data_IF_393497423672
#
_entry.id   IF_393497423672
#
_cell.length_a   1.000
_cell.length_b   1.000
_cell.length_c   1.000
_cell.angle_alpha   90.00
_cell.angle_beta   90.00
_cell.angle_gamma   90.00
#
_symmetry.space_group_name_H-M   'P 1'
#
loop_
_entity.id
_entity.type
_entity.pdbx_description
1 polymer ?
#
# COMPACT_ATOMS: atom_id res chain seq x y z
N UNK A 1 -3.92 37.88 -56.46
CA UNK A 1 -2.81 39.00 -56.29
C UNK A 1 -3.16 39.09 -54.67
N UNK A 2 -2.98 38.63 -53.58
CA UNK A 2 -1.89 38.61 -52.76
C UNK A 2 -1.60 39.41 -51.66
N UNK A 3 -1.91 38.86 -50.27
CA UNK A 3 -1.31 38.70 -49.54
C UNK A 3 -0.57 39.38 -49.00
N UNK A 4 -0.62 39.11 -47.26
CA UNK A 4 -0.55 40.05 -46.08
C UNK A 4 -0.84 39.67 -44.82
N UNK A 5 -0.08 38.62 -44.74
CA UNK A 5 0.91 37.49 -42.98
C UNK A 5 0.20 38.99 -41.91
N UNK A 6 -0.77 38.13 -40.67
CA UNK A 6 -0.98 38.05 -39.30
C UNK A 6 -0.16 37.42 -39.07
N UNK A 7 0.90 37.91 -38.09
CA UNK A 7 1.84 37.39 -37.22
C UNK A 7 1.25 36.65 -35.94
N UNK A 8 1.15 35.46 -35.93
CA UNK A 8 0.57 34.42 -34.78
C UNK A 8 1.65 34.42 -34.26
N UNK A 9 2.37 35.01 -32.62
CA UNK A 9 2.98 34.27 -31.82
C UNK A 9 2.33 32.98 -30.91
N UNK A 10 2.62 32.24 -31.20
CA UNK A 10 2.55 31.31 -30.29
C UNK A 10 3.59 31.07 -28.96
N UNK A 11 3.22 31.18 -28.38
CA UNK A 11 4.14 31.04 -26.73
C UNK A 11 3.86 29.52 -26.68
N UNK A 12 5.54 29.12 -27.17
CA UNK A 12 5.99 27.95 -26.75
C UNK A 12 6.31 27.90 -25.14
N UNK A 13 5.50 27.61 -23.85
CA UNK A 13 6.11 27.29 -23.37
C UNK A 13 6.69 25.75 -22.94
N UNK A 14 7.64 25.79 -22.98
CA UNK A 14 8.39 24.19 -22.48
C UNK A 14 8.43 24.04 -21.35
N UNK A 15 7.50 23.21 -21.06
CA UNK A 15 6.89 22.75 -19.41
C UNK A 15 8.42 21.47 -19.42
N UNK A 16 9.16 22.60 -19.02
CA UNK A 16 10.02 21.42 -18.35
C UNK A 16 9.90 20.51 -17.42
N UNK A 17 9.81 19.06 -17.66
CA UNK A 17 9.73 18.39 -16.78
C UNK A 17 10.87 18.01 -15.61
N UNK A 18 10.40 18.85 -14.53
CA UNK A 18 11.04 18.97 -12.95
C UNK A 18 11.23 17.53 -12.85
N UNK A 19 12.08 17.00 -12.95
CA UNK A 19 12.53 15.21 -12.19
C UNK A 19 12.52 15.67 -10.77
N UNK A 20 12.03 15.25 -10.53
CA UNK A 20 11.29 15.39 -8.67
C UNK A 20 12.13 14.46 -7.79
N UNK A 21 13.79 14.93 -7.81
CA UNK A 21 14.54 13.54 -6.59
C UNK A 21 14.14 13.90 -5.25
N UNK A 22 13.81 13.17 -4.45
CA UNK A 22 14.28 12.91 -3.34
C UNK A 22 15.09 13.43 -2.59
N UNK A 23 15.90 13.97 -2.03
CA UNK A 23 17.27 14.47 -1.60
C UNK A 23 18.33 14.07 -2.39
N UNK A 24 18.24 14.57 -3.47
CA UNK A 24 18.97 14.26 -4.51
C UNK A 24 18.96 12.77 -5.32
N UNK A 25 18.25 11.65 -5.05
CA UNK A 25 17.94 10.49 -5.19
C UNK A 25 16.64 10.58 -5.81
N UNK A 26 17.23 10.30 -6.90
CA UNK A 26 15.89 9.85 -8.52
C UNK A 26 14.84 9.29 -7.35
N UNK A 27 13.20 9.44 -7.89
CA UNK A 27 12.33 8.83 -7.32
C UNK A 27 12.11 7.38 -7.36
N UNK A 28 12.66 6.66 -8.17
CA UNK A 28 12.33 5.51 -8.65
C UNK A 28 13.05 4.17 -7.78
N UNK A 29 14.39 4.42 -7.84
CA UNK A 29 15.94 4.53 -6.61
C UNK A 29 15.48 4.87 -5.07
N UNK A 30 14.61 6.23 -4.52
CA UNK A 30 14.01 6.29 -2.97
C UNK A 30 12.55 5.38 -2.67
N UNK A 31 11.82 5.35 -3.93
CA UNK A 31 10.75 4.16 -3.66
C UNK A 31 10.71 2.60 -3.59
N UNK A 32 12.19 2.73 -4.20
CA UNK A 32 12.79 1.58 -4.05
C UNK A 32 13.64 1.14 -2.78
N UNK A 33 13.86 1.64 -2.11
CA UNK A 33 14.49 1.76 -1.08
C UNK A 33 14.39 2.42 0.53
N UNK A 34 13.15 3.20 0.31
CA UNK A 34 12.26 3.74 1.38
C UNK A 34 11.03 3.75 1.54
N UNK A 35 10.38 3.57 0.43
CA UNK A 35 9.10 2.95 0.54
C UNK A 35 8.38 2.07 1.40
N UNK A 36 7.42 1.75 1.70
CA UNK A 36 6.83 1.34 2.82
C UNK A 36 6.58 -0.43 2.57
N UNK A 37 6.41 -0.56 1.12
CA UNK A 37 6.91 -1.77 0.32
C UNK A 37 7.95 -2.78 0.46
N UNK A 38 8.66 -1.46 0.16
CA UNK A 38 10.11 -2.02 0.41
C UNK A 38 10.80 -2.27 1.51
N UNK A 39 10.30 -1.58 2.32
CA UNK A 39 10.72 -1.50 3.74
C UNK A 39 10.12 -2.84 4.42
N UNK A 40 8.57 -3.23 4.03
CA UNK A 40 8.18 -4.17 4.34
C UNK A 40 8.62 -5.42 3.71
N UNK A 41 8.78 -5.74 2.53
CA UNK A 41 8.73 -6.87 1.55
C UNK A 41 10.42 -7.01 0.69
N UNK A 42 11.11 -5.88 0.83
CA UNK A 42 12.59 -6.17 0.34
C UNK A 42 12.02 -5.26 -0.99
N UNK A 43 13.16 -4.33 -2.10
CA UNK A 43 12.80 -3.90 -2.56
C UNK A 43 12.41 -4.67 -3.95
N UNK A 44 13.24 -5.98 -4.07
CA UNK A 44 12.97 -6.91 -5.37
C UNK A 44 11.32 -7.20 -5.39
N UNK A 45 10.53 -7.50 -3.90
CA UNK A 45 9.16 -7.66 -4.16
C UNK A 45 8.50 -6.11 -4.36
N UNK A 46 9.33 -5.22 -3.82
CA UNK A 46 8.67 -4.16 -3.99
C UNK A 46 8.33 -3.47 -5.59
N UNK A 47 8.98 -3.95 -6.30
CA UNK A 47 9.28 -3.75 -7.67
C UNK A 47 8.38 -4.70 -8.36
N UNK A 48 8.54 -6.10 -7.80
CA UNK A 48 7.38 -7.20 -8.80
C UNK A 48 5.88 -6.55 -8.71
N UNK A 49 5.73 -6.27 -7.22
CA UNK A 49 4.60 -5.57 -7.22
C UNK A 49 3.57 -4.28 -7.67
N UNK A 50 4.75 -3.42 -7.79
CA UNK A 50 4.80 -2.26 -8.98
C UNK A 50 4.20 -2.81 -10.38
N UNK A 51 5.05 -3.14 -11.08
CA UNK A 51 4.86 -3.91 -11.98
C UNK A 51 3.67 -4.63 -12.21
N UNK A 52 3.14 -5.48 -11.20
CA UNK A 52 1.69 -5.98 -11.66
C UNK A 52 0.45 -5.24 -11.18
N UNK A 53 0.62 -4.22 -10.15
CA UNK A 53 -0.38 -3.37 -10.28
C UNK A 53 -0.31 -2.35 -11.10
N UNK A 54 0.81 -1.58 -12.00
CA UNK A 54 0.91 -1.06 -12.95
C UNK A 54 0.15 -1.35 -14.21
N UNK A 55 0.19 -2.96 -14.68
CA UNK A 55 0.25 -3.41 -15.79
C UNK A 55 1.79 -3.18 -16.77
N UNK A 56 2.69 -2.97 -16.17
CA UNK A 56 3.60 -2.64 -16.63
C UNK A 56 5.05 -4.21 -17.09
N UNK A 57 5.41 -3.95 -18.39
CA UNK A 57 6.43 -5.14 -18.61
C UNK A 57 7.91 -4.73 -17.97
N UNK A 58 7.92 -3.65 -17.68
CA UNK A 58 9.35 -3.23 -16.78
C UNK A 58 8.65 -2.12 -15.54
N UNK A 59 9.61 -2.41 -14.98
CA UNK A 59 9.29 -1.21 -13.54
C UNK A 59 10.62 0.18 -14.50
N UNK A 60 11.60 -0.17 -14.69
CA UNK A 60 12.28 0.93 -15.34
C UNK A 60 11.42 1.99 -16.74
N UNK A 61 10.45 1.72 -16.89
CA UNK A 61 10.46 2.22 -18.23
C UNK A 61 9.04 3.26 -17.33
N UNK A 62 8.67 2.73 -16.23
CA UNK A 62 7.54 3.40 -15.27
C UNK A 62 7.82 4.81 -15.17
N UNK A 63 7.29 5.99 -15.23
CA UNK A 63 8.11 7.54 -14.70
C UNK A 63 7.01 7.40 -13.62
N UNK A 64 7.79 7.19 -12.66
CA UNK A 64 7.36 7.67 -10.87
C UNK A 64 7.75 9.05 -10.58
N UNK A 65 6.89 9.27 -10.01
CA UNK A 65 6.76 10.77 -9.67
C UNK A 65 6.74 10.75 -8.15
N UNK A 66 7.53 11.92 -7.18
CA UNK A 66 7.23 12.20 -5.71
C UNK A 66 6.73 13.28 -5.90
N UNK A 67 6.10 13.34 -4.65
CA UNK A 67 4.88 14.12 -4.05
C UNK A 67 5.21 14.74 -2.46
N UNK A 68 6.34 15.66 -2.48
CA UNK A 68 7.17 15.82 -1.23
C UNK A 68 6.07 16.64 0.32
N UNK A 69 4.97 16.94 -0.72
CA UNK A 69 3.63 17.84 0.18
C UNK A 69 2.70 16.37 0.85
N UNK A 70 2.53 15.27 0.10
CA UNK A 70 2.00 14.07 0.86
C UNK A 70 2.97 13.20 0.85
N UNK A 71 4.09 12.91 0.73
CA UNK A 71 5.26 12.23 0.93
C UNK A 71 4.96 10.95 -0.04
N UNK A 72 4.36 10.91 -1.08
CA UNK A 72 4.01 9.87 -2.20
C UNK A 72 4.19 9.81 -3.32
N UNK A 73 4.82 8.31 -3.68
CA UNK A 73 5.20 8.10 -4.86
C UNK A 73 4.34 7.25 -5.96
N UNK A 74 4.10 7.98 -6.91
CA UNK A 74 3.11 7.91 -8.17
C UNK A 74 3.47 7.87 -9.66
N UNK A 75 2.65 7.45 -10.31
CA UNK A 75 2.91 7.01 -11.74
C UNK A 75 2.18 7.91 -12.38
N UNK A 76 2.93 9.01 -13.14
CA UNK A 76 2.13 10.19 -14.11
C UNK A 76 1.60 9.67 -14.91
N UNK A 77 0.39 9.27 -15.40
CA UNK A 77 -0.47 8.85 -16.80
C UNK A 77 -0.07 9.99 -18.06
N UNK A 78 0.58 9.73 -18.82
CA UNK A 78 0.91 10.02 -20.29
C UNK A 78 1.59 11.55 -20.64
N UNK A 79 2.51 11.10 -21.54
CA UNK A 79 3.02 12.33 -22.11
C UNK A 79 2.56 13.20 -23.06
N UNK A 80 1.42 12.53 -23.23
CA UNK A 80 0.10 13.49 -24.24
C UNK A 80 -0.83 14.79 -23.50
N UNK A 81 -0.48 14.24 -21.89
CA UNK A 81 -1.56 15.41 -21.18
C UNK A 81 -2.78 15.12 -20.96
N UNK A 82 -3.18 13.65 -20.66
CA UNK A 82 -5.02 13.32 -20.88
C UNK A 82 -4.63 13.47 -19.26
N UNK A 83 -6.01 13.97 -18.71
CA UNK A 83 -6.07 14.05 -17.17
C UNK A 83 -6.67 12.43 -17.19
N UNK A 84 -5.84 11.43 -16.63
CA UNK A 84 -5.86 10.61 -15.69
C UNK A 84 -5.60 10.43 -14.32
N UNK A 85 -6.31 10.01 -13.75
CA UNK A 85 -5.98 10.35 -11.64
C UNK A 85 -4.60 9.50 -12.05
N UNK A 86 -3.39 10.06 -11.40
CA UNK A 86 -2.33 9.51 -10.84
C UNK A 86 -2.26 8.02 -10.69
N UNK A 87 -1.58 6.86 -10.64
CA UNK A 87 -1.66 5.89 -9.96
C UNK A 87 -0.77 5.64 -8.56
N UNK A 88 -1.45 5.95 -7.32
CA UNK A 88 -0.32 5.28 -6.13
C UNK A 88 -0.10 4.48 -5.97
N UNK A 89 1.36 4.94 -5.79
CA UNK A 89 2.01 3.76 -5.47
C UNK A 89 2.72 3.24 -3.81
N UNK A 90 3.04 4.26 -3.46
CA UNK A 90 3.37 4.18 -2.20
C UNK A 90 3.85 5.28 -1.03
N UNK A 91 4.08 5.44 -0.09
CA UNK A 91 4.34 6.22 0.72
C UNK A 91 5.96 6.71 1.09
N UNK A 92 6.39 7.48 1.62
CA UNK A 92 7.80 7.97 1.76
C UNK A 92 7.49 7.92 3.65
N UNK A 93 8.19 7.04 4.48
CA UNK A 93 7.87 7.28 5.53
C UNK A 93 8.41 8.15 6.23
N UNK A 94 8.52 9.04 7.05
CA UNK A 94 9.02 10.17 7.80
C UNK A 94 9.93 9.94 8.68
N UNK A 95 10.55 10.64 9.11
CA UNK A 95 12.00 10.03 9.96
C UNK A 95 11.56 9.73 11.55
N UNK A 96 10.64 9.89 11.49
CA UNK A 96 9.53 9.65 13.17
C UNK A 96 8.86 7.94 12.98
N UNK A 97 8.84 7.51 11.63
CA UNK A 97 8.14 6.73 11.81
C UNK A 97 8.14 5.50 12.05
N UNK A 98 7.29 4.55 12.85
CA UNK A 98 7.46 3.23 13.15
C UNK A 98 8.05 2.50 12.54
N UNK A 99 9.19 1.43 13.33
CA UNK A 99 9.60 0.72 12.91
C UNK A 99 9.22 -0.35 12.24
N UNK A 100 9.21 -0.99 10.82
CA UNK A 100 8.61 -1.88 9.87
C UNK A 100 9.17 -3.01 10.45
N UNK A 101 7.93 -3.73 10.43
CA UNK A 101 8.86 -5.37 10.21
C UNK A 101 8.82 -5.70 9.20
N UNK A 102 9.87 -6.38 8.91
CA UNK A 102 10.30 -7.59 7.88
C UNK A 102 9.43 -8.37 7.35
N UNK A 103 8.37 -8.83 6.53
CA UNK A 103 7.89 -9.66 5.87
C UNK A 103 8.48 -10.49 4.52
N UNK A 104 7.96 -11.60 4.44
CA UNK A 104 8.02 -12.13 2.95
C UNK A 104 6.95 -11.75 2.04
N UNK A 105 6.62 -11.48 0.87
CA UNK A 105 5.50 -11.00 0.11
C UNK A 105 4.70 -12.23 -0.65
N UNK A 106 3.90 -12.46 -0.20
CA UNK A 106 3.16 -13.28 -0.71
C UNK A 106 3.00 -13.60 -2.17
N UNK A 107 3.28 -14.61 -2.57
CA UNK A 107 2.88 -14.59 -4.10
C UNK A 107 2.49 -16.24 -4.27
N UNK A 108 2.22 -15.97 -6.22
CA UNK A 108 1.96 -17.10 -6.32
C UNK A 108 2.87 -17.87 -7.12
N UNK A 109 2.31 -19.37 -6.69
CA UNK A 109 3.89 -19.67 -7.25
C UNK A 109 3.71 -21.29 -8.47
N UNK A 110 2.34 -20.70 -9.64
CA UNK A 110 2.36 -21.40 -10.23
C UNK A 110 2.07 -20.12 -11.74
N UNK A 111 2.78 -20.58 -13.04
CA UNK A 111 2.20 -19.37 -14.14
C UNK A 111 0.62 -19.26 -14.36
N UNK A 112 0.01 -20.39 -14.00
CA UNK A 112 -1.61 -20.54 -14.77
C UNK A 112 -2.41 -19.55 -13.59
N UNK A 113 -2.00 -19.47 -12.10
CA UNK A 113 -2.25 -18.63 -10.90
C UNK A 113 -1.70 -17.92 -11.02
N UNK A 114 -1.03 -17.27 -11.39
CA UNK A 114 -0.40 -15.72 -11.82
C UNK A 114 -0.92 -14.92 -12.94
N UNK A 115 -1.14 -15.67 -13.92
CA UNK A 115 -2.06 -15.40 -15.25
C UNK A 115 -3.88 -15.03 -14.71
N UNK A 116 -4.11 -15.85 -13.57
CA UNK A 116 -5.60 -15.86 -13.29
C UNK A 116 -5.60 -14.81 -12.20
N UNK A 117 -4.87 -14.55 -10.99
CA UNK A 117 -4.99 -13.67 -10.03
C UNK A 117 -3.88 -12.49 -10.11
N UNK A 118 -3.05 -12.09 -11.11
CA UNK A 118 -2.28 -11.19 -11.17
C UNK A 118 -2.45 -10.71 -12.97
N UNK A 119 -1.82 -11.23 -13.48
CA UNK A 119 -0.89 -10.70 -14.37
C UNK A 119 -2.30 -10.75 -15.84
N UNK A 120 -3.47 -11.42 -15.53
CA UNK A 120 -4.32 -11.41 -16.63
C UNK A 120 -4.96 -10.19 -16.82
N UNK A 121 -5.00 -10.46 -18.18
CA UNK A 121 -5.63 -8.70 -18.76
C UNK A 121 -7.09 -7.85 -17.87
N UNK A 122 -7.54 -8.97 -17.27
CA UNK A 122 -9.02 -8.92 -16.75
C UNK A 122 -8.64 -8.52 -15.35
N UNK A 123 -7.46 -8.74 -14.68
CA UNK A 123 -7.21 -8.46 -13.63
C UNK A 123 -6.61 -7.34 -13.04
N UNK A 124 -7.12 -7.15 -12.02
CA UNK A 124 -6.63 -5.41 -11.73
C UNK A 124 -6.81 -5.72 -10.00
N UNK A 125 -5.24 -5.12 -9.61
CA UNK A 125 -4.88 -5.37 -8.31
C UNK A 125 -5.46 -3.80 -7.76
N UNK A 126 -5.89 -3.38 -6.49
CA UNK A 126 -6.07 -2.20 -6.04
C UNK A 126 -5.29 -1.55 -5.33
N UNK A 127 -5.24 -0.32 -5.24
CA UNK A 127 -4.16 0.38 -4.80
C UNK A 127 -3.94 0.50 -3.21
N UNK A 128 -2.89 0.46 -3.04
CA UNK A 128 -2.50 -0.04 -1.33
C UNK A 128 -2.94 0.83 -0.48
N UNK A 129 -4.16 0.39 0.41
CA UNK A 129 -4.81 0.95 1.28
C UNK A 129 -3.87 1.30 2.81
N UNK A 130 -3.70 2.61 2.78
CA UNK A 130 -2.81 2.96 3.75
C UNK A 130 -3.89 3.53 4.72
N UNK A 131 -3.62 3.60 6.50
CA UNK A 131 -4.23 4.14 7.60
C UNK A 131 -4.05 5.20 8.11
N UNK A 132 -4.18 6.10 6.59
CA UNK A 132 -3.56 7.89 6.87
C UNK A 132 -4.93 8.27 7.83
N UNK A 133 -4.12 9.21 9.47
CA UNK A 133 -4.65 9.94 9.98
C UNK A 133 -5.17 11.00 9.27
N UNK A 134 -6.61 11.47 9.83
CA UNK A 134 -7.22 12.54 9.31
C UNK A 134 -6.74 13.96 9.85
N UNK A 135 -6.40 14.94 8.57
CA UNK A 135 -5.93 16.08 9.38
C UNK A 135 -4.54 16.06 9.77
N UNK A 136 -3.73 15.57 9.99
CA UNK A 136 -2.50 14.93 10.63
C UNK A 136 -1.74 14.47 9.45
N UNK A 137 -1.00 15.62 8.85
CA UNK A 137 0.07 15.30 8.02
C UNK A 137 1.18 14.11 8.53
N UNK A 138 1.58 13.10 7.41
CA UNK A 138 2.45 11.83 7.77
C UNK A 138 2.24 11.03 8.80
N UNK A 139 1.23 11.23 9.72
CA UNK A 139 0.31 10.16 10.94
C UNK A 139 -0.30 9.07 10.25
N UNK A 140 0.56 7.99 10.27
CA UNK A 140 -0.03 6.63 9.71
C UNK A 140 -0.31 5.17 10.79
N UNK A 141 -1.55 4.71 10.46
CA UNK A 141 -1.68 3.22 10.97
C UNK A 141 -2.37 3.24 12.46
N UNK A 142 -2.84 2.24 13.29
CA UNK A 142 -2.99 2.33 14.05
C UNK A 142 -3.09 0.94 15.09
N UNK A 143 -2.74 1.10 16.42
CA UNK A 143 -2.10 -0.52 17.06
C UNK A 143 -3.14 -1.60 16.64
N UNK A 144 -2.92 -3.05 16.73
CA UNK A 144 -3.61 -4.04 16.42
C UNK A 144 -4.82 -4.65 17.72
N UNK A 145 -4.70 -3.88 18.81
CA UNK A 145 -5.74 -3.65 19.54
C UNK A 145 -6.78 -2.83 19.19
N UNK A 146 -6.29 -1.81 18.99
CA UNK A 146 -7.30 -0.60 18.51
C UNK A 146 -8.15 -1.30 17.17
N UNK A 147 -7.27 -1.86 16.37
CA UNK A 147 -8.39 -2.24 14.91
C UNK A 147 -8.85 -3.30 15.29
N UNK A 148 -8.71 -4.46 16.45
CA UNK A 148 -9.79 -5.38 16.75
C UNK A 148 -10.95 -4.64 17.55
N UNK A 149 -10.53 -3.78 18.24
CA UNK A 149 -12.03 -3.00 19.12
C UNK A 149 -13.26 -2.07 18.40
N UNK A 150 -12.05 -2.09 16.68
CA UNK A 150 -12.78 -0.79 16.00
C UNK A 150 -12.59 0.37 16.19
N UNK A 151 -11.11 1.42 16.99
CA UNK A 151 -11.16 2.35 17.36
C UNK A 151 -10.08 3.05 16.14
N UNK A 152 -10.53 3.69 15.33
CA UNK A 152 -10.04 4.48 14.35
C UNK A 152 -10.89 5.34 13.60
N UNK A 153 -11.73 6.02 14.16
CA UNK A 153 -12.49 7.47 13.97
C UNK A 153 -11.35 8.68 13.37
N UNK A 154 -9.96 8.51 13.65
CA UNK A 154 -9.20 9.71 13.42
C UNK A 154 -8.94 9.28 12.37
N UNK A 155 -9.01 8.04 11.15
CA UNK A 155 -8.61 7.95 10.17
C UNK A 155 -9.31 8.47 8.60
N UNK A 156 -8.81 9.15 7.73
CA UNK A 156 -9.55 9.20 6.77
C UNK A 156 -10.04 7.97 6.08
N UNK A 157 -11.43 8.21 5.47
CA UNK A 157 -11.92 7.19 5.14
C UNK A 157 -12.33 6.10 5.91
N UNK A 158 -12.74 6.10 7.39
CA UNK A 158 -13.26 5.44 8.45
C UNK A 158 -14.21 4.63 8.44
N UNK A 159 -15.31 5.49 7.64
CA UNK A 159 -16.88 5.68 7.35
C UNK A 159 -16.93 5.17 5.88
N UNK A 160 -16.16 5.44 5.15
CA UNK A 160 -16.15 5.35 3.73
C UNK A 160 -15.72 3.38 3.63
N UNK A 161 -16.54 3.07 2.41
CA UNK A 161 -16.27 1.45 1.56
C UNK A 161 -15.02 1.04 1.47
N UNK A 162 -14.44 0.53 2.22
CA UNK A 162 -12.95 -0.51 1.61
C UNK A 162 -12.86 -1.05 0.02
N UNK A 163 -12.11 -0.41 -1.05
CA UNK A 163 -12.05 -0.82 -2.08
C UNK A 163 -11.09 -2.14 -2.27
N UNK A 164 -11.87 -2.89 -1.93
CA UNK A 164 -11.59 -4.60 -1.95
C UNK A 164 -11.73 -5.41 -3.14
N UNK A 165 -12.08 -4.15 -4.43
CA UNK A 165 -12.28 -5.28 -5.65
C UNK A 165 -13.73 -5.99 -5.63
N UNK A 166 -14.26 -6.54 -6.52
CA UNK A 166 -15.82 -6.86 -6.88
C UNK A 166 -16.04 -8.47 -5.92
N UNK A 167 -14.91 -9.09 -5.15
CA UNK A 167 -15.18 -10.32 -4.95
C UNK A 167 -16.21 -10.33 -3.45
N UNK A 168 -16.67 -11.50 -3.30
CA UNK A 168 -17.56 -11.39 -2.20
C UNK A 168 -16.42 -11.73 -0.47
N UNK A 169 -15.55 -12.45 -0.81
CA UNK A 169 -14.74 -12.69 0.11
C UNK A 169 -13.40 -12.59 -0.35
N UNK A 170 -12.60 -11.95 0.33
CA UNK A 170 -10.65 -12.24 0.35
C UNK A 170 -10.06 -12.59 1.30
N UNK A 171 -8.79 -13.34 1.27
CA UNK A 171 -7.58 -13.76 2.28
C UNK A 171 -7.01 -12.60 2.66
N UNK A 172 -6.47 -12.83 3.83
CA UNK A 172 -5.85 -11.65 4.97
C UNK A 172 -4.63 -12.69 4.98
N UNK A 173 -3.19 -12.37 4.49
CA UNK A 173 -2.20 -13.27 4.29
C UNK A 173 -0.81 -12.18 5.31
N UNK A 174 -0.49 -13.09 6.11
CA UNK A 174 0.89 -13.19 6.46
C UNK A 174 2.15 -14.28 6.47
N UNK A 175 3.29 -13.31 6.54
CA UNK A 175 4.28 -14.56 6.41
C UNK A 175 5.65 -13.51 6.83
N UNK A 176 6.11 -14.56 7.49
CA UNK A 176 7.32 -13.66 8.40
C UNK A 176 8.74 -14.94 7.96
N UNK A 177 9.68 -14.02 7.54
CA UNK A 177 10.82 -14.78 7.37
C UNK A 177 11.16 -15.74 8.14
N UNK A 178 11.72 -17.28 7.59
CA UNK A 178 11.32 -18.45 8.26
C UNK A 178 10.30 -19.40 8.93
N UNK A 179 9.22 -18.25 9.01
CA UNK A 179 7.80 -19.21 9.39
C UNK A 179 7.07 -19.79 8.13
N UNK A 180 6.06 -20.53 8.31
CA UNK A 180 4.84 -20.81 7.40
C UNK A 180 3.99 -19.68 7.43
N UNK A 181 3.77 -19.65 5.85
CA UNK A 181 2.55 -18.13 5.32
C UNK A 181 1.20 -18.80 5.90
N UNK A 182 0.59 -18.18 7.38
CA UNK A 182 -0.51 -17.69 7.12
C UNK A 182 -1.40 -17.33 6.52
N UNK A 183 -2.64 -17.84 6.43
CA UNK A 183 -4.15 -17.00 5.54
C UNK A 183 -5.14 -17.00 6.16
N UNK A 184 -6.15 -16.01 6.27
CA UNK A 184 -7.40 -16.06 6.75
C UNK A 184 -8.42 -15.51 6.06
N UNK A 185 -9.52 -15.94 5.57
CA UNK A 185 -11.08 -15.54 4.81
C UNK A 185 -11.16 -14.97 5.38
N UNK A 186 -12.03 -13.92 4.90
CA UNK A 186 -12.71 -12.29 5.56
C UNK A 186 -14.03 -12.05 4.30
N UNK A 187 -14.82 -11.82 4.94
CA UNK A 187 -16.04 -11.55 3.87
C UNK A 187 -15.76 -10.24 3.71
N UNK A 188 -16.02 -9.49 2.66
CA UNK A 188 -15.45 -8.06 1.54
C UNK A 188 -17.02 -7.93 1.52
N UNK A 189 -17.89 -8.09 1.56
CA UNK A 189 -19.39 -7.82 1.83
C UNK A 189 -20.35 -7.70 2.91
N UNK A 190 -20.73 -6.98 3.88
CA UNK A 190 -21.71 -7.10 4.78
C UNK A 190 -22.70 -8.06 4.95
N UNK A 191 -23.69 -8.42 5.65
CA UNK A 191 -23.77 -9.42 6.63
C UNK A 191 -25.49 -8.62 5.77
N UNK A 192 -25.80 -7.88 5.50
CA UNK A 192 -26.87 -7.49 5.24
C UNK A 192 -27.76 -8.19 3.90
N UNK A 193 -29.11 -7.73 3.94
CA UNK A 193 -29.98 -8.79 2.14
C UNK A 193 -28.91 -7.99 0.81
N UNK A 194 -28.76 -6.78 0.81
CA UNK A 194 -28.15 -6.20 -0.12
C UNK A 194 -26.85 -6.42 -0.10
N UNK A 195 -26.20 -7.41 0.87
CA UNK A 195 -24.95 -7.39 0.36
C UNK A 195 -23.66 -6.37 -0.02
N UNK A 196 -23.69 -5.31 0.89
CA UNK A 196 -23.05 -3.90 0.61
C UNK A 196 -21.72 -4.59 0.71
N UNK A 197 -20.78 -3.67 0.14
CA UNK A 197 -19.10 -3.76 0.35
C UNK A 197 -19.13 -3.31 1.93
N UNK A 198 -18.03 -3.55 2.34
CA UNK A 198 -17.60 -3.25 4.18
C UNK A 198 -16.79 -2.22 3.87
N UNK A 199 -16.84 -1.26 5.07
CA UNK A 199 -16.54 -0.05 5.26
C UNK A 199 -15.08 -0.50 5.62
N UNK A 200 -14.00 0.79 5.63
CA UNK A 200 -12.73 0.76 6.04
C UNK A 200 -12.77 0.05 7.86
N UNK A 201 -13.63 0.28 8.26
CA UNK A 201 -13.76 0.08 9.74
C UNK A 201 -13.59 -1.67 9.64
N UNK A 202 -14.47 -2.30 9.27
CA UNK A 202 -14.75 -3.68 8.90
C UNK A 202 -13.53 -4.22 8.68
N UNK A 203 -13.08 -3.53 7.35
CA UNK A 203 -11.78 -4.12 6.80
C UNK A 203 -10.70 -4.24 7.75
N UNK A 204 -10.51 -2.95 8.84
CA UNK A 204 -9.43 -2.89 9.36
C UNK A 204 -9.52 -3.70 10.76
N UNK A 205 -10.49 -3.95 11.08
CA UNK A 205 -10.73 -5.20 12.24
C UNK A 205 -10.92 -6.08 11.85
N UNK A 206 -11.40 -6.72 10.39
CA UNK A 206 -10.60 -7.77 10.17
C UNK A 206 -8.81 -8.44 9.79
N UNK A 207 -8.17 -7.03 9.62
CA UNK A 207 -6.72 -7.45 9.74
C UNK A 207 -6.24 -7.71 11.11
N UNK A 208 -7.11 -6.51 12.06
CA UNK A 208 -6.19 -6.88 13.33
C UNK A 208 -6.68 -8.20 13.87
N UNK A 209 -7.80 -8.84 13.83
CA UNK A 209 -8.39 -10.21 14.51
C UNK A 209 -7.72 -11.21 13.36
N UNK A 210 -6.81 -11.16 12.43
CA UNK A 210 -5.72 -11.52 11.47
C UNK A 210 -4.35 -11.91 12.25
N UNK A 211 -3.92 -10.64 12.26
CA UNK A 211 -2.80 -10.29 12.91
C UNK A 211 -2.88 -10.98 14.33
N UNK A 212 -3.65 -10.40 15.31
CA UNK A 212 -3.75 -10.80 16.96
C UNK A 212 -3.89 -12.45 16.51
N UNK A 213 -4.68 -13.25 15.63
CA UNK A 213 -4.84 -14.73 15.99
C UNK A 213 -3.51 -15.30 15.43
N UNK A 214 -2.94 -14.86 14.15
CA UNK A 214 -1.59 -15.43 14.04
C UNK A 214 -0.19 -15.42 15.40
N UNK A 215 -0.53 -13.81 15.79
CA UNK A 215 0.84 -13.92 16.84
C UNK A 215 0.24 -14.74 18.53
N UNK A 216 -0.60 -14.57 18.61
CA UNK A 216 -1.45 -15.88 19.56
C UNK A 216 -0.86 -17.13 19.06
N UNK A 217 -0.74 -17.80 17.96
CA UNK A 217 -0.09 -19.09 17.37
C UNK A 217 1.04 -18.74 17.47
N UNK A 218 1.68 -18.09 17.13
CA UNK A 218 3.38 -18.07 16.67
C UNK A 218 3.90 -17.11 18.02
N UNK A 219 3.74 -17.38 19.06
CA UNK A 219 4.58 -17.05 20.01
C UNK A 219 5.68 -16.97 20.28
N UNK A 220 6.27 -17.44 19.05
CA UNK A 220 8.08 -16.93 19.50
C UNK A 220 8.72 -15.60 18.41
N UNK A 221 7.70 -15.14 18.36
CA UNK A 221 8.07 -13.41 17.23
C UNK A 221 8.19 -12.61 18.84
N UNK A 222 9.36 -12.47 19.37
CA UNK A 222 9.56 -11.64 20.59
C UNK A 222 9.49 -10.29 20.21
N UNK A 223 9.90 -9.04 20.76
CA UNK A 223 9.96 -7.92 20.55
C UNK A 223 11.48 -7.38 20.86
N UNK A 224 12.18 -6.41 20.93
CA UNK A 224 13.52 -6.24 21.07
C UNK A 224 13.75 -6.77 22.75
N UNK A 225 12.86 -6.61 23.66
CA UNK A 225 13.38 -6.90 24.46
C UNK A 225 13.45 -7.89 25.15
N UNK A 226 13.17 -9.13 24.35
CA UNK A 226 12.99 -10.88 24.19
C UNK A 226 11.66 -11.09 24.76
N UNK A 227 10.52 -10.72 24.89
CA UNK A 227 9.20 -10.77 25.11
C UNK A 227 8.25 -11.42 24.12
N UNK A 228 7.52 -12.06 23.97
CA UNK A 228 5.96 -11.68 23.32
C UNK A 228 5.41 -11.30 23.17
N UNK A 229 5.75 -10.36 21.86
CA UNK A 229 5.17 -9.23 21.17
C UNK A 229 3.46 -8.90 21.43
N UNK A 230 3.18 -8.18 21.91
CA UNK A 230 1.86 -7.80 22.40
C UNK A 230 0.88 -7.50 21.32
N UNK A 231 -0.27 -7.36 21.10
CA UNK A 231 -1.23 -6.66 20.03
C UNK A 231 -1.48 -4.86 20.39
N UNK A 232 -0.30 -4.61 21.19
CA UNK A 232 -0.67 -3.06 21.72
C UNK A 232 0.77 -2.52 21.36
N UNK A 233 1.79 -3.38 21.09
CA UNK A 233 3.14 -3.53 20.59
C UNK A 233 3.59 -3.15 19.18
N UNK A 234 1.99 -3.61 18.58
CA UNK A 234 1.89 -3.82 17.34
C UNK A 234 1.23 -2.73 16.09
N UNK A 235 1.80 -2.33 15.51
CA UNK A 235 1.04 -1.47 14.24
C UNK A 235 0.57 -1.73 13.18
N UNK A 236 -0.71 -1.76 12.83
CA UNK A 236 -1.26 -1.73 10.99
C UNK A 236 -0.99 -0.16 10.58
N UNK A 237 -0.26 -0.25 9.46
CA UNK A 237 -0.35 0.47 8.75
C UNK A 237 -1.02 0.57 7.19
N UNK A 238 -1.19 -0.14 6.78
CA UNK A 238 -1.59 -0.51 5.66
C UNK A 238 -2.16 -2.04 5.47
N UNK A 239 -2.82 -2.21 4.19
CA UNK A 239 -3.15 -3.41 3.29
C UNK A 239 -2.43 -3.53 1.89
N UNK A 240 -1.44 -4.62 1.42
CA UNK A 240 -1.51 -4.04 0.02
C UNK A 240 -1.75 -5.23 -0.95
N UNK A 241 -2.43 -4.67 -1.90
CA UNK A 241 -3.63 -5.76 -2.79
C UNK A 241 -2.27 -7.00 -3.84
N UNK A 242 -1.69 -7.56 -2.91
CA UNK A 242 -0.90 -8.92 -3.43
C UNK A 242 -0.87 -9.66 -4.75
N UNK A 243 -2.36 -9.80 -5.03
CA UNK A 243 -3.33 -11.05 -5.83
C UNK A 243 -4.76 -10.65 -5.71
N UNK A 244 -5.51 -10.87 -6.88
CA UNK A 244 -6.74 -10.47 -7.06
C UNK A 244 -7.52 -11.44 -5.80
N UNK A 245 -7.98 -10.96 -4.55
CA UNK A 245 -8.75 -11.72 -3.38
C UNK A 245 -7.66 -11.78 -2.17
N UNK A 246 -6.40 -11.36 -2.46
CA UNK A 246 -5.46 -11.60 -1.69
C UNK A 246 -4.55 -10.24 -0.67
N UNK A 247 -5.02 -9.68 0.11
CA UNK A 247 -4.28 -8.87 0.86
C UNK A 247 -3.46 -9.06 2.17
N UNK A 248 -2.16 -8.09 1.82
CA UNK A 248 -1.00 -8.44 3.26
C UNK A 248 -1.01 -7.24 3.67
N UNK A 249 -1.30 -7.04 5.10
CA UNK A 249 -0.89 -5.88 5.92
C UNK A 249 0.48 -5.19 6.05
N UNK A 250 1.41 -4.36 5.89
CA UNK A 250 2.26 -3.55 6.65
C UNK A 250 1.95 -3.83 8.10
N UNK A 251 3.30 -3.89 8.48
CA UNK A 251 3.23 -4.34 9.93
C UNK A 251 4.29 -3.38 10.53
N UNK A 252 4.24 -2.29 11.55
CA UNK A 252 5.22 -1.68 12.10
C UNK A 252 5.22 -1.84 13.82
N UNK A 253 6.42 -2.11 14.55
CA UNK A 253 6.63 -1.97 16.10
C UNK A 253 6.15 -0.55 16.92
N UNK A 254 5.44 -0.49 17.89
CA UNK A 254 4.89 0.66 18.72
C UNK A 254 5.53 0.86 19.31
N UNK A 255 7.27 1.97 19.05
CA UNK A 255 8.32 1.91 19.89
C UNK A 255 8.59 2.96 20.75
N UNK A 256 7.20 3.71 20.66
CA UNK A 256 6.88 5.33 21.81
C UNK A 256 6.60 4.48 23.04
N UNK A 257 6.31 2.82 23.38
CA UNK A 257 5.74 2.55 24.60
C UNK A 257 7.26 1.48 25.34
N UNK A 258 8.33 1.81 24.35
CA UNK A 258 9.32 0.53 24.99
C UNK A 258 10.35 0.99 25.43
N UNK A 259 10.40 2.82 26.04
CA UNK A 259 11.44 3.03 26.76
C UNK A 259 11.13 3.69 27.60
N UNK A 260 10.62 2.70 29.01
CA UNK A 260 10.57 3.09 30.02
C UNK A 260 11.33 2.11 31.05
#
# INVERSE_FOLDING_TARGET
MADQAQGDMHHQASGQQTVHTLDGVDAKSALLRRGYHALAFGAGDARLHFENHTHCSSFDDVPISYDGSTSCFFVQRDALGRSHSPIFLDLNPNPAAPSIISQEYWQLNTEADLGRFVKGDNVKLEDTIFLLHEGVEGALGLTVEQAVQGKGTHLKGWKETANLGDKASAHIRLWFPGRQSWKRQIQTKDHTSSRNPILLKGFVQHIGRCVEAYFQKNAALCSISGEPITSKELIILGAVHVSAGSWQPILAYNMRETVE
#
